data_IF_475940256001
#
_entry.id   IF_475940256001
#
_cell.length_a   1.000
_cell.length_b   1.000
_cell.length_c   1.000
_cell.angle_alpha   90.00
_cell.angle_beta   90.00
_cell.angle_gamma   90.00
#
_symmetry.space_group_name_H-M   'P 1'
#
loop_
_entity.id
_entity.type
_entity.pdbx_description
1 polymer ?
#
# COMPACT_ATOMS: atom_id res chain seq x y z
N UNK A 1 -19.87 5.04 -19.03
CA UNK A 1 -18.77 5.86 -18.25
C UNK A 1 -18.02 5.63 -16.39
N UNK A 2 -17.06 5.05 -16.71
CA UNK A 2 -16.84 4.56 -15.20
C UNK A 2 -16.67 5.78 -13.96
N UNK A 3 -17.38 5.30 -13.47
CA UNK A 3 -17.70 6.26 -12.00
C UNK A 3 -16.13 6.53 -11.62
N UNK A 4 -15.66 8.15 -11.47
CA UNK A 4 -14.44 8.78 -11.17
C UNK A 4 -14.43 8.00 -9.81
N UNK A 5 -13.67 6.94 -9.90
CA UNK A 5 -13.39 6.62 -8.07
C UNK A 5 -13.12 8.20 -7.13
N UNK A 6 -13.95 8.64 -6.15
CA UNK A 6 -13.52 9.87 -5.40
C UNK A 6 -12.38 9.73 -4.74
N UNK A 7 -11.68 10.97 -4.04
CA UNK A 7 -10.14 10.95 -3.54
C UNK A 7 -10.47 10.27 -2.21
N UNK A 8 -11.58 10.58 -1.95
CA UNK A 8 -11.81 9.65 -0.39
C UNK A 8 -12.09 7.89 -0.23
N UNK A 9 -12.52 7.46 -1.64
CA UNK A 9 -12.59 5.97 -1.92
C UNK A 9 -11.44 5.99 -2.27
N UNK A 10 -10.60 6.62 -2.67
CA UNK A 10 -8.70 5.81 -3.32
C UNK A 10 -7.96 6.19 -2.02
N UNK A 11 -8.22 6.92 -0.77
CA UNK A 11 -7.55 6.90 0.33
C UNK A 11 -8.37 5.43 0.69
N UNK A 12 -9.40 5.12 1.52
CA UNK A 12 -9.91 4.01 2.27
C UNK A 12 -9.37 2.31 1.05
N UNK A 13 -9.32 2.43 -0.03
CA UNK A 13 -8.44 1.58 -0.76
C UNK A 13 -7.55 1.61 -0.51
N UNK A 14 -6.58 2.05 -0.28
CA UNK A 14 -5.12 1.92 -0.04
C UNK A 14 -5.05 1.47 1.58
N UNK A 15 -5.74 2.28 2.16
CA UNK A 15 -6.04 2.22 3.42
C UNK A 15 -6.11 0.12 3.89
N UNK A 16 -6.89 0.10 2.98
CA UNK A 16 -7.54 -1.53 2.59
C UNK A 16 -6.80 -2.42 1.95
N UNK A 17 -5.75 -1.99 1.15
CA UNK A 17 -4.72 -2.74 0.94
C UNK A 17 -3.13 -3.09 1.90
N UNK A 18 -2.88 -2.28 2.39
CA UNK A 18 -1.84 -2.23 3.54
C UNK A 18 -2.22 -3.02 4.68
N UNK A 19 -3.59 -2.69 5.21
CA UNK A 19 -3.61 -3.91 5.91
C UNK A 19 -3.75 -5.34 5.21
N UNK A 20 -4.18 -5.63 4.10
CA UNK A 20 -4.01 -6.91 2.89
C UNK A 20 -3.22 -7.40 2.81
N UNK A 21 -2.00 -6.57 3.02
CA UNK A 21 -0.61 -6.79 3.16
C UNK A 21 0.10 -7.53 4.26
N UNK A 22 -0.26 -6.95 5.49
CA UNK A 22 -0.21 -7.50 6.80
C UNK A 22 -0.98 -8.49 6.91
N UNK A 23 -1.78 -9.00 6.37
CA UNK A 23 -2.87 -10.51 6.47
C UNK A 23 -1.84 -11.38 5.86
N UNK A 24 -1.02 -11.10 4.26
CA UNK A 24 -0.46 -12.18 3.76
C UNK A 24 0.35 -12.85 4.77
N UNK A 25 0.17 -13.91 5.27
CA UNK A 25 0.78 -14.95 5.70
C UNK A 25 2.13 -15.34 5.01
N UNK A 26 3.38 -15.07 5.77
CA UNK A 26 4.52 -15.66 5.29
C UNK A 26 4.42 -17.13 5.29
N UNK A 27 5.05 -17.52 3.49
CA UNK A 27 5.69 -19.39 3.63
C UNK A 27 6.09 -19.78 5.01
N UNK A 28 5.62 -20.60 5.53
CA UNK A 28 6.19 -22.01 6.67
C UNK A 28 7.51 -22.50 5.85
N UNK A 29 8.01 -22.80 4.59
CA UNK A 29 8.69 -23.37 4.01
C UNK A 29 9.71 -22.63 3.59
N UNK A 30 10.77 -22.01 4.01
CA UNK A 30 11.80 -20.70 3.29
C UNK A 30 12.57 -21.29 2.53
N UNK A 31 12.75 -20.68 1.08
CA UNK A 31 12.69 -21.44 -0.12
C UNK A 31 12.12 -20.08 -1.65
N UNK A 32 12.01 -20.85 -2.44
CA UNK A 32 11.42 -19.86 -3.80
C UNK A 32 10.23 -19.20 -3.39
N UNK A 33 9.40 -19.67 -2.24
CA UNK A 33 8.30 -19.17 -2.05
C UNK A 33 8.32 -18.01 -1.49
N UNK A 34 9.71 -17.56 -0.78
CA UNK A 34 9.59 -16.10 -0.04
C UNK A 34 10.02 -15.19 -0.94
N UNK A 35 10.34 -15.66 -1.78
CA UNK A 35 10.71 -14.62 -3.39
C UNK A 35 9.46 -13.97 -3.75
N UNK A 36 8.70 -15.25 -4.05
CA UNK A 36 7.08 -14.95 -4.67
C UNK A 36 6.04 -14.42 -3.33
N UNK A 37 6.30 -14.24 -1.81
CA UNK A 37 5.82 -13.78 -0.61
C UNK A 37 6.06 -12.54 -0.63
N UNK A 38 7.70 -12.19 -0.90
CA UNK A 38 7.72 -10.92 -1.25
C UNK A 38 7.76 -9.96 -2.21
N UNK A 39 7.41 -10.19 -3.28
CA UNK A 39 6.62 -10.38 -4.80
C UNK A 39 5.45 -10.00 -4.44
N UNK A 40 4.57 -10.53 -4.06
CA UNK A 40 3.10 -10.34 -3.58
C UNK A 40 2.56 -8.90 -3.16
N UNK A 41 3.54 -9.01 -1.38
CA UNK A 41 3.30 -7.96 -0.24
C UNK A 41 3.85 -6.74 -1.68
N UNK A 42 4.86 -6.49 -2.06
CA UNK A 42 5.19 -5.64 -2.69
C UNK A 42 4.42 -4.87 -3.90
N UNK A 43 3.71 -6.12 -4.17
CA UNK A 43 2.80 -5.46 -5.48
C UNK A 43 1.81 -4.58 -4.98
N UNK A 44 1.40 -5.47 -3.45
CA UNK A 44 -0.32 -4.76 -3.06
C UNK A 44 0.62 -3.39 -2.65
N UNK A 45 1.20 -3.51 -1.74
CA UNK A 45 1.94 -2.07 -1.57
C UNK A 45 2.38 -1.09 -2.86
N UNK A 46 2.24 -1.47 -3.56
CA UNK A 46 2.47 -0.67 -4.98
C UNK A 46 1.33 -0.36 -5.33
N UNK A 47 0.39 -1.22 -5.49
CA UNK A 47 -0.63 -1.10 -5.57
C UNK A 47 -1.61 0.29 -4.89
N UNK A 48 -1.41 -0.17 -3.80
CA UNK A 48 -1.77 1.35 -2.43
C UNK A 48 -1.22 2.57 -2.72
N UNK A 49 0.12 2.13 -3.53
CA UNK A 49 1.06 4.08 -3.60
C UNK A 49 0.73 4.43 -4.83
N UNK A 50 0.23 3.48 -6.24
CA UNK A 50 -0.24 4.06 -6.99
C UNK A 50 -1.50 4.76 -7.19
N UNK A 51 -2.82 4.28 -6.02
CA UNK A 51 -4.09 5.36 -5.64
C UNK A 51 -3.18 6.14 -4.53
N UNK A 52 -3.10 6.53 -4.27
CA UNK A 52 -2.50 7.84 -3.18
C UNK A 52 -1.47 8.66 -3.40
N UNK A 53 -0.40 8.40 -4.56
CA UNK A 53 0.23 9.29 -5.06
C UNK A 53 0.11 10.28 -5.86
N UNK A 54 -1.27 9.98 -6.62
CA UNK A 54 -1.51 11.46 -7.40
C UNK A 54 -2.78 12.20 -6.91
N UNK A 55 -3.04 11.83 -5.42
CA UNK A 55 -4.05 12.33 -4.58
C UNK A 55 -3.28 14.01 -4.28
N UNK A 56 -1.88 14.11 -4.07
CA UNK A 56 -0.95 15.31 -4.17
C UNK A 56 -1.23 16.66 -4.94
N UNK A 57 -1.16 15.96 -6.48
CA UNK A 57 -1.29 16.10 -7.72
C UNK A 57 -1.90 16.89 -8.57
N UNK A 58 -3.64 15.72 -7.46
CA UNK A 58 -4.72 16.22 -8.03
C UNK A 58 -5.54 17.92 -7.89
N UNK A 59 -5.75 18.59 -8.73
CA UNK A 59 -6.72 19.94 -7.95
C UNK A 59 -8.06 19.66 -7.63
N UNK A 60 -8.45 19.59 -6.57
CA UNK A 60 -9.40 19.47 -5.67
C UNK A 60 -9.47 18.99 -4.28
N UNK A 61 -8.60 17.55 -3.99
CA UNK A 61 -8.65 17.73 -2.92
C UNK A 61 -8.36 18.37 -1.47
N UNK A 62 -8.92 18.12 -0.46
CA UNK A 62 -8.61 19.56 0.56
C UNK A 62 -6.87 19.39 1.41
N UNK A 63 -6.43 20.21 2.01
CA UNK A 63 -5.06 19.98 2.42
C UNK A 63 -4.92 18.98 3.74
N UNK A 64 -6.00 18.47 3.50
CA UNK A 64 -6.11 17.42 4.88
C UNK A 64 -6.16 16.17 4.16
N UNK A 65 -6.30 15.73 2.75
CA UNK A 65 -6.71 14.59 2.09
C UNK A 65 -4.85 14.76 1.33
N UNK A 66 -4.86 15.77 0.93
CA UNK A 66 -3.19 15.84 0.93
C UNK A 66 -2.21 15.30 1.87
N UNK A 67 -2.18 15.76 3.02
CA UNK A 67 -1.42 15.23 4.37
C UNK A 67 -1.57 13.69 4.62
N UNK A 68 -3.27 13.56 4.47
CA UNK A 68 -3.27 11.86 4.75
C UNK A 68 -2.99 11.22 3.63
N UNK A 69 -3.02 11.42 2.49
CA UNK A 69 -2.54 11.04 1.43
C UNK A 69 -0.70 10.95 1.68
N UNK A 70 0.08 11.57 1.88
CA UNK A 70 1.40 11.71 2.41
C UNK A 70 2.05 10.53 3.46
N UNK A 71 1.26 11.10 4.77
CA UNK A 71 1.20 10.10 5.95
C UNK A 71 1.17 8.59 5.27
N UNK A 72 -0.06 8.51 4.04
CA UNK A 72 -0.49 6.32 3.96
C UNK A 72 0.96 6.40 3.36
N UNK A 73 1.56 7.36 2.40
CA UNK A 73 2.48 6.91 1.65
C UNK A 73 3.91 6.63 3.02
N UNK A 74 4.21 7.20 3.62
CA UNK A 74 4.79 6.75 4.93
C UNK A 74 4.64 5.41 5.14
N UNK A 75 3.60 5.20 5.77
CA UNK A 75 2.75 4.18 6.35
C UNK A 75 3.06 2.61 5.46
N UNK A 76 2.69 3.05 4.08
CA UNK A 76 3.44 2.15 3.11
C UNK A 76 4.76 1.42 3.44
N UNK A 77 5.77 2.66 3.09
CA UNK A 77 7.19 2.21 3.14
C UNK A 77 7.65 1.44 4.85
N UNK A 78 7.13 2.19 5.67
CA UNK A 78 7.32 1.37 7.19
C UNK A 78 6.86 -0.16 6.74
N UNK A 79 5.22 -0.23 6.41
CA UNK A 79 4.97 -1.91 6.72
C UNK A 79 5.91 -2.70 5.28
N UNK A 80 6.05 -2.37 4.33
CA UNK A 80 7.05 -2.40 3.76
C UNK A 80 8.46 -3.17 3.95
N UNK A 81 9.04 -2.64 4.87
CA UNK A 81 10.16 -2.74 5.99
C UNK A 81 9.74 -3.84 6.73
N UNK A 82 8.84 -3.49 7.32
CA UNK A 82 8.21 -4.59 8.73
C UNK A 82 7.92 -5.63 8.16
N UNK A 83 6.89 -6.18 7.28
CA UNK A 83 6.77 -7.11 6.45
C UNK A 83 8.11 -7.96 5.50
N UNK A 84 8.82 -7.17 5.10
CA UNK A 84 9.79 -7.67 4.07
C UNK A 84 10.84 -7.79 4.81
N UNK A 85 11.50 -6.72 5.43
CA UNK A 85 13.02 -7.33 6.74
C UNK A 85 12.62 -8.26 7.51
N UNK A 86 11.80 -8.44 8.00
CA UNK A 86 11.24 -9.09 8.67
C UNK A 86 11.62 -10.83 8.36
N UNK A 87 11.56 -10.68 6.82
CA UNK A 87 11.55 -12.16 6.28
C UNK A 87 12.87 -12.67 6.08
N UNK A 88 14.25 -11.51 6.31
CA UNK A 88 15.19 -11.86 6.29
C UNK A 88 16.39 -12.00 7.32
N UNK A 89 15.48 -12.45 8.61
CA UNK A 89 16.00 -13.08 9.79
C UNK A 89 16.12 -13.77 10.22
#
# INVERSE_FOLDING_TARGET
MSKVIPTEERIEKARNLIEKAREIQPPENGGWMDFSYAAQVKDVLRQANDLIKFIPMTSGPSADMKAEAAQLMKDIKIAEKEILHRSLA
#
